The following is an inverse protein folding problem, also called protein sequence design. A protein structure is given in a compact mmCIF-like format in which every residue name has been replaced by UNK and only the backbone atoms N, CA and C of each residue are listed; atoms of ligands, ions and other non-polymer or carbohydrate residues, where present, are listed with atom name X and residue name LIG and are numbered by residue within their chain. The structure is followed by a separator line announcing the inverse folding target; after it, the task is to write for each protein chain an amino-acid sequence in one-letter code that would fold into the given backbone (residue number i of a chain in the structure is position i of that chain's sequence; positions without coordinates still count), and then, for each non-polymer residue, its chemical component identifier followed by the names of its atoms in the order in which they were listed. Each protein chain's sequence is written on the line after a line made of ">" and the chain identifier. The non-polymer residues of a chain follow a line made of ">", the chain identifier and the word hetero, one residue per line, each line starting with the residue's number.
data_IF_598446435099
#
_entry.id   IF_598446435099
#
_cell.length_a   1.000
_cell.length_b   1.000
_cell.length_c   1.000
_cell.angle_alpha   90.00
_cell.angle_beta   90.00
_cell.angle_gamma   90.00
#
_symmetry.space_group_name_H-M   'P 1'
#
loop_
_entity.id
_entity.type
_entity.pdbx_description
1 polymer ?
#
# COMPACT_ATOMS: atom_id res chain seq x y z
N UNK A 1 52.31 32.67 -20.16
CA UNK A 1 52.02 33.59 -18.89
C UNK A 1 50.30 33.51 -19.16
N UNK A 2 49.95 32.11 -18.12
CA UNK A 2 48.43 31.90 -18.08
C UNK A 2 47.99 33.48 -17.21
N UNK A 3 47.05 34.09 -17.67
CA UNK A 3 45.72 34.81 -16.88
C UNK A 3 44.87 33.23 -16.56
N UNK A 4 44.54 33.69 -14.81
CA UNK A 4 43.17 32.92 -14.39
C UNK A 4 42.36 33.74 -14.42
N UNK A 5 41.35 33.74 -15.10
CA UNK A 5 40.31 34.48 -15.01
C UNK A 5 39.54 34.33 -13.75
N UNK A 6 39.44 35.73 -12.61
CA UNK A 6 38.82 35.04 -11.96
C UNK A 6 36.89 35.47 -11.53
N UNK A 7 36.50 34.23 -12.22
CA UNK A 7 35.02 34.78 -12.35
C UNK A 7 34.25 34.31 -10.82
N UNK A 8 34.28 35.85 -10.32
CA UNK A 8 33.45 35.86 -9.05
C UNK A 8 32.05 35.57 -9.56
N UNK A 9 31.31 34.91 -9.30
CA UNK A 9 29.83 34.84 -9.27
C UNK A 9 29.43 35.15 -8.30
N UNK A 10 28.80 36.28 -8.33
CA UNK A 10 28.12 37.15 -6.87
C UNK A 10 26.79 35.69 -6.89
N UNK A 11 26.80 35.00 -5.76
CA UNK A 11 25.81 33.91 -5.43
C UNK A 11 24.70 35.29 -4.75
N UNK A 12 23.39 35.48 -5.19
CA UNK A 12 22.54 36.37 -4.50
C UNK A 12 21.24 35.81 -3.44
N UNK A 13 22.15 35.98 -2.45
CA UNK A 13 21.73 35.18 -1.48
C UNK A 13 20.28 36.02 -0.58
N UNK A 14 18.95 35.86 -1.19
CA UNK A 14 17.96 36.10 -0.95
C UNK A 14 17.43 35.78 0.57
N UNK A 15 17.23 36.31 0.98
CA UNK A 15 16.56 36.11 2.58
C UNK A 15 15.41 35.23 2.12
N UNK A 16 14.55 34.38 2.99
CA UNK A 16 13.72 33.75 3.23
C UNK A 16 12.34 34.87 3.14
N UNK A 17 11.64 34.85 1.79
CA UNK A 17 10.94 36.21 2.04
C UNK A 17 9.59 36.07 3.12
N UNK A 18 8.61 37.56 3.12
CA UNK A 18 8.08 37.60 4.48
C UNK A 18 6.98 36.05 4.66
N UNK A 19 7.19 36.03 6.28
CA UNK A 19 6.93 34.53 6.37
C UNK A 19 5.28 34.93 6.57
N UNK A 20 4.77 34.00 5.80
CA UNK A 20 2.96 34.35 5.58
C UNK A 20 2.55 33.48 7.09
N UNK A 21 2.39 34.23 8.31
CA UNK A 21 1.68 33.72 9.14
C UNK A 21 0.50 33.87 9.60
N UNK A 22 -0.47 32.91 9.68
CA UNK A 22 -1.86 32.97 10.18
C UNK A 22 -1.85 34.68 10.74
N UNK A 23 -3.28 35.06 10.07
CA UNK A 23 -3.69 36.41 10.80
C UNK A 23 -4.70 36.35 12.05
N UNK A 24 -4.44 35.50 12.75
CA UNK A 24 -5.47 34.81 14.12
C UNK A 24 -4.65 34.25 14.91
N UNK A 25 -4.35 35.04 16.38
CA UNK A 25 -3.41 34.97 17.43
C UNK A 25 -4.17 33.76 18.62
N UNK A 26 -5.41 33.07 17.92
CA UNK A 26 -5.91 31.75 18.66
C UNK A 26 -5.15 30.99 18.52
N UNK A 27 -5.04 29.87 19.73
CA UNK A 27 -4.48 28.78 19.71
C UNK A 27 -5.08 27.30 18.61
N UNK A 28 -6.34 27.52 18.43
CA UNK A 28 -6.95 26.75 17.25
C UNK A 28 -6.65 27.69 15.76
N UNK A 29 -5.72 28.43 15.65
CA UNK A 29 -5.69 29.08 14.54
C UNK A 29 -5.09 28.24 13.17
N UNK A 30 -4.64 27.10 13.60
CA UNK A 30 -4.01 26.54 12.07
C UNK A 30 -4.73 25.32 12.49
N UNK A 31 -5.90 24.63 12.80
CA UNK A 31 -6.84 23.48 12.88
C UNK A 31 -8.02 24.42 12.09
N UNK A 32 -8.37 25.66 12.65
CA UNK A 32 -8.90 26.22 11.99
C UNK A 32 -8.65 26.68 10.35
N UNK A 33 -7.63 26.63 10.07
CA UNK A 33 -7.25 27.29 8.38
C UNK A 33 -7.27 25.63 8.23
N UNK A 34 -6.81 25.09 8.58
CA UNK A 34 -6.75 23.85 7.81
C UNK A 34 -8.29 23.02 7.13
N UNK A 35 -9.42 23.08 8.76
CA UNK A 35 -10.74 22.87 8.61
C UNK A 35 -11.06 23.61 7.75
N UNK A 36 -11.11 24.61 7.60
CA UNK A 36 -11.30 25.95 6.14
C UNK A 36 -11.34 25.40 5.03
N UNK A 37 -10.22 24.85 4.37
CA UNK A 37 -9.74 23.99 3.69
C UNK A 37 -10.29 22.63 3.59
N UNK A 38 -10.46 21.79 3.85
CA UNK A 38 -11.30 20.59 4.29
C UNK A 38 -12.39 20.61 4.26
N UNK A 39 -13.05 21.57 4.34
CA UNK A 39 -14.63 21.83 4.18
C UNK A 39 -14.99 22.59 2.82
N UNK A 40 -14.06 22.92 2.25
CA UNK A 40 -14.00 23.88 1.18
C UNK A 40 -13.96 22.34 0.24
N UNK A 41 -13.08 21.52 0.35
CA UNK A 41 -13.09 20.46 -0.11
C UNK A 41 -14.01 19.43 -0.80
N UNK A 42 -14.59 19.53 1.06
CA UNK A 42 -15.73 18.65 0.82
C UNK A 42 -16.85 19.15 0.06
N UNK A 43 -17.20 20.28 0.20
CA UNK A 43 -18.46 21.46 -0.75
C UNK A 43 -18.38 21.08 -1.89
N UNK A 44 -17.23 21.33 -2.91
CA UNK A 44 -16.72 20.85 -4.11
C UNK A 44 -17.15 19.53 -4.55
N UNK A 45 -16.41 18.42 -3.49
CA UNK A 45 -16.93 16.84 -3.39
C UNK A 45 -18.17 16.74 -3.58
N UNK A 46 -18.95 17.33 -2.79
CA UNK A 46 -20.35 17.04 -3.05
C UNK A 46 -21.16 17.76 -3.93
N UNK A 47 -20.44 18.62 -4.51
CA UNK A 47 -21.42 19.41 -5.66
C UNK A 47 -21.08 18.51 -6.91
N UNK A 48 -19.91 17.57 -7.10
CA UNK A 48 -19.29 17.26 -8.39
C UNK A 48 -19.86 15.79 -8.14
N UNK A 49 -20.17 15.08 -7.13
CA UNK A 49 -20.74 14.02 -6.98
C UNK A 49 -22.72 14.00 -7.40
N UNK A 50 -22.71 15.26 -7.01
CA UNK A 50 -24.27 14.97 -7.00
C UNK A 50 -24.58 15.61 -9.09
N UNK A 51 -23.55 16.48 -9.15
CA UNK A 51 -23.92 16.54 -10.73
C UNK A 51 -23.13 15.27 -11.38
N UNK A 52 -22.47 13.90 -10.72
CA UNK A 52 -22.28 12.73 -11.61
C UNK A 52 -23.28 12.23 -11.59
N UNK A 53 -24.24 12.24 -10.34
CA UNK A 53 -25.49 11.11 -10.26
C UNK A 53 -26.65 11.62 -10.95
N UNK A 54 -26.60 12.50 -12.46
CA UNK A 54 -27.43 13.12 -13.19
C UNK A 54 -26.92 12.20 -14.31
N UNK A 55 -26.45 11.35 -14.80
CA UNK A 55 -26.31 10.56 -15.17
C UNK A 55 -25.23 9.47 -15.35
N UNK A 56 -25.28 8.13 -16.04
CA UNK A 56 -24.50 7.35 -16.10
C UNK A 56 -23.02 7.49 -16.79
N UNK A 57 -23.14 8.01 -17.79
CA UNK A 57 -21.83 9.31 -18.40
C UNK A 57 -21.39 9.71 -17.44
N UNK A 58 -21.41 10.51 -16.64
CA UNK A 58 -21.40 11.98 -15.56
C UNK A 58 -20.90 10.79 -14.28
N UNK A 59 -21.11 9.51 -14.19
CA UNK A 59 -20.63 8.78 -13.27
C UNK A 59 -19.18 8.32 -13.18
N UNK A 60 -19.42 7.84 -14.88
CA UNK A 60 -18.05 7.30 -14.92
C UNK A 60 -17.04 8.15 -15.19
N UNK A 61 -16.92 9.45 -15.72
CA UNK A 61 -15.80 10.75 -15.45
C UNK A 61 -16.22 11.08 -14.21
N UNK A 62 -16.70 11.36 -13.79
CA UNK A 62 -15.90 11.50 -11.94
C UNK A 62 -15.44 10.00 -11.68
N UNK A 63 -16.11 8.66 -11.99
CA UNK A 63 -14.64 7.83 -11.47
C UNK A 63 -13.28 7.91 -11.71
N UNK A 64 -13.35 8.09 -13.22
CA UNK A 64 -11.96 8.27 -13.55
C UNK A 64 -10.85 9.42 -13.37
N UNK A 65 -12.19 10.35 -13.20
CA UNK A 65 -11.30 11.47 -12.06
C UNK A 65 -11.07 11.32 -10.68
N UNK A 66 -11.88 10.22 -10.19
CA UNK A 66 -11.09 9.64 -8.95
C UNK A 66 -10.09 8.83 -8.76
N UNK A 67 -9.88 7.75 -10.01
CA UNK A 67 -8.77 7.44 -10.13
C UNK A 67 -7.87 8.35 -10.63
N UNK A 68 -7.49 8.87 -11.56
CA UNK A 68 -6.43 10.16 -11.55
C UNK A 68 -6.05 10.96 -10.17
N UNK A 69 -6.98 11.03 -9.37
CA UNK A 69 -6.74 11.68 -7.94
C UNK A 69 -5.75 10.67 -7.20
N UNK A 70 -6.23 9.33 -7.32
CA UNK A 70 -6.04 8.49 -6.49
C UNK A 70 -4.12 8.21 -7.00
N UNK A 71 -3.81 7.85 -8.36
CA UNK A 71 -2.43 7.89 -9.25
C UNK A 71 -1.78 8.92 -9.06
N UNK A 72 -2.22 10.33 -8.69
CA UNK A 72 -1.44 11.22 -7.94
C UNK A 72 -1.31 11.66 -6.51
N UNK A 73 -1.84 10.77 -6.11
CA UNK A 73 -1.50 11.00 -5.02
C UNK A 73 -0.30 10.06 -4.10
N UNK A 74 -0.76 9.00 -5.00
CA UNK A 74 0.74 7.72 -4.72
C UNK A 74 1.75 7.98 -5.37
N UNK A 75 1.60 8.95 -6.21
CA UNK A 75 3.07 8.87 -7.46
C UNK A 75 3.03 7.31 -8.05
N UNK A 76 4.24 8.15 -9.06
CA UNK A 76 4.70 6.81 -10.23
C UNK A 76 5.49 5.78 -9.20
N UNK A 77 4.97 4.62 -9.50
CA UNK A 77 5.80 2.99 -8.92
C UNK A 77 7.21 3.16 -9.97
N UNK A 78 7.86 2.38 -9.43
CA UNK A 78 8.86 1.98 -10.81
C UNK A 78 8.16 0.58 -11.87
N UNK A 79 9.20 0.53 -12.54
CA UNK A 79 8.95 -0.79 -13.37
C UNK A 79 8.45 -1.55 -12.80
N UNK A 80 8.36 -2.88 -13.88
CA UNK A 80 7.54 -4.16 -13.01
C UNK A 80 8.68 -5.68 -13.39
N UNK A 81 9.72 -5.42 -12.55
CA UNK A 81 11.22 -6.33 -12.33
C UNK A 81 10.39 -7.77 -12.78
N UNK A 82 11.99 -8.28 -12.16
CA UNK A 82 11.49 -10.41 -11.64
C UNK A 82 10.94 -10.17 -10.35
N UNK A 83 10.05 -10.66 -9.87
CA UNK A 83 9.88 -11.77 -8.82
C UNK A 83 10.64 -12.18 -7.97
N UNK A 84 11.15 -12.73 -8.58
CA UNK A 84 12.23 -13.97 -7.94
C UNK A 84 12.13 -14.65 -6.94
N UNK A 85 10.80 -15.66 -6.95
CA UNK A 85 9.94 -16.06 -5.95
C UNK A 85 10.34 -17.48 -5.79
N UNK A 86 10.36 -17.75 -4.31
CA UNK A 86 11.27 -18.84 -3.86
C UNK A 86 9.74 -19.33 -2.92
N UNK A 87 9.87 -20.92 -3.37
CA UNK A 87 8.81 -21.89 -2.04
C UNK A 87 10.05 -22.10 -1.06
N UNK A 88 9.86 -21.02 0.35
CA UNK A 88 10.94 -21.99 1.18
C UNK A 88 10.46 -23.14 1.75
N UNK A 89 9.15 -23.55 1.87
CA UNK A 89 8.72 -24.84 2.84
C UNK A 89 7.03 -24.83 2.26
N UNK A 90 6.36 -25.91 2.72
CA UNK A 90 5.60 -26.11 2.99
C UNK A 90 4.70 -26.57 4.11
N UNK A 91 3.40 -26.55 4.88
CA UNK A 91 2.69 -27.14 5.95
C UNK A 91 1.56 -27.61 5.01
N UNK A 92 1.27 -28.80 5.77
CA UNK A 92 -0.25 -29.77 5.37
C UNK A 92 -1.14 -29.21 6.68
N UNK A 93 -2.09 -28.65 5.77
CA UNK A 93 -3.74 -28.67 6.82
C UNK A 93 -4.64 -29.33 6.29
N UNK A 94 -5.95 -29.38 6.57
CA UNK A 94 -7.10 -30.34 6.42
C UNK A 94 -7.88 -29.54 5.12
N UNK A 95 -7.59 -29.96 4.02
CA UNK A 95 -8.13 -30.09 2.71
C UNK A 95 -7.35 -28.86 1.97
N UNK A 96 -6.44 -28.88 2.43
CA UNK A 96 -5.28 -27.50 2.12
C UNK A 96 -3.61 -27.49 2.60
N UNK A 97 -3.29 -26.86 1.48
CA UNK A 97 -1.67 -27.06 2.09
C UNK A 97 -1.31 -25.26 2.10
N UNK A 98 -0.21 -25.32 2.87
CA UNK A 98 -0.13 -23.71 2.92
C UNK A 98 1.46 -23.69 2.37
N UNK A 99 1.92 -22.97 1.42
CA UNK A 99 3.34 -22.85 0.41
C UNK A 99 4.05 -21.23 1.65
N UNK A 100 4.81 -21.47 1.77
CA UNK A 100 5.55 -20.03 2.47
C UNK A 100 6.42 -19.64 1.10
N UNK A 101 5.92 -18.53 1.20
CA UNK A 101 6.29 -17.43 0.05
C UNK A 101 7.31 -15.86 0.11
N UNK A 102 8.50 -16.35 -0.46
CA UNK A 102 9.56 -15.23 -0.36
C UNK A 102 9.64 -14.69 -1.85
N UNK A 103 9.04 -13.02 -2.21
CA UNK A 103 9.31 -12.38 -3.36
C UNK A 103 10.04 -11.30 -3.63
N UNK A 104 10.60 -10.80 -4.14
CA UNK A 104 11.26 -9.38 -4.59
C UNK A 104 9.67 -8.44 -5.20
N UNK A 105 9.48 -7.20 -4.46
CA UNK A 105 8.65 -6.73 -4.88
C UNK A 105 9.14 -5.55 -6.08
N UNK A 106 10.42 -4.97 -5.40
CA UNK A 106 11.36 -4.79 -6.20
C UNK A 106 13.14 -5.49 -5.90
N UNK A 107 13.88 -4.75 -6.69
CA UNK A 107 15.48 -5.87 -6.06
C UNK A 107 15.87 -5.65 -4.87
N UNK A 108 16.34 -6.53 -3.92
CA UNK A 108 16.72 -6.19 -2.58
C UNK A 108 15.38 -5.96 -1.80
N UNK A 109 13.97 -5.81 -1.92
CA UNK A 109 13.19 -5.42 -0.73
C UNK A 109 12.28 -6.73 -1.04
N UNK A 110 12.55 -7.60 -0.53
CA UNK A 110 11.66 -9.33 -0.02
C UNK A 110 9.87 -8.50 0.63
N UNK A 111 9.36 -9.84 0.46
CA UNK A 111 7.88 -9.59 0.90
C UNK A 111 7.74 -10.90 1.17
N UNK A 112 7.38 -11.03 2.23
CA UNK A 112 7.11 -12.27 2.73
C UNK A 112 5.25 -12.57 2.82
N UNK A 113 5.30 -14.09 2.06
CA UNK A 113 3.92 -14.52 2.45
C UNK A 113 3.59 -15.70 2.64
N UNK A 114 2.20 -16.26 3.05
CA UNK A 114 1.12 -17.56 2.76
C UNK A 114 0.79 -17.70 2.00
N UNK A 115 0.59 -18.48 0.85
CA UNK A 115 -0.55 -19.18 -0.03
C UNK A 115 -0.92 -20.31 0.32
N UNK A 116 -2.24 -20.17 0.93
CA UNK A 116 -3.27 -21.25 0.65
C UNK A 116 -3.79 -21.85 -0.30
N UNK A 117 -3.36 -23.43 -0.63
CA UNK A 117 -4.26 -23.70 -1.77
C UNK A 117 -4.70 -24.99 -1.31
N UNK A 118 -5.94 -25.10 -2.09
CA UNK A 118 -7.33 -25.73 -2.06
C UNK A 118 -6.51 -27.18 -2.50
N UNK A 119 -7.03 -28.49 -1.55
CA UNK A 119 -6.36 -29.93 -2.30
C UNK A 119 -7.42 -30.54 -2.97
N UNK A 120 -7.12 -31.87 -3.65
CA UNK A 120 -8.27 -32.25 -4.32
C UNK A 120 -9.33 -31.49 -5.47
N UNK A 121 -9.40 -30.40 -5.35
CA UNK A 121 -10.16 -29.73 -6.86
C UNK A 121 -9.75 -29.52 -8.03
N UNK A 122 -10.01 -29.53 -9.22
CA UNK A 122 -9.87 -28.84 -10.08
C UNK A 122 -9.73 -27.51 -10.30
N UNK A 123 -8.36 -27.68 -11.12
CA UNK A 123 -7.64 -26.32 -11.20
C UNK A 123 -8.00 -25.50 -12.54
N UNK A 124 -7.59 -24.31 -12.94
CA UNK A 124 -7.63 -23.43 -11.70
C UNK A 124 -8.77 -23.08 -11.10
N UNK A 125 -8.11 -22.90 -9.40
CA UNK A 125 -8.93 -22.07 -8.65
C UNK A 125 -9.01 -20.67 -8.60
N UNK A 126 -10.22 -20.17 -8.27
CA UNK A 126 -10.39 -18.50 -7.75
C UNK A 126 -9.35 -18.93 -6.55
N UNK A 127 -8.95 -17.12 -6.05
CA UNK A 127 -8.26 -16.56 -5.70
C UNK A 127 -8.33 -15.65 -4.59
N UNK A 128 -8.06 -14.98 -3.45
CA UNK A 128 -7.95 -14.07 -2.92
C UNK A 128 -6.63 -13.55 -2.53
N UNK A 129 -6.44 -11.98 -2.15
CA UNK A 129 -5.35 -11.22 -1.65
C UNK A 129 -5.70 -11.18 0.09
N UNK A 130 -5.42 -11.40 1.06
CA UNK A 130 -6.00 -11.51 2.12
C UNK A 130 -4.79 -10.33 2.60
N UNK A 131 -4.96 -9.07 2.86
CA UNK A 131 -4.17 -8.07 3.37
C UNK A 131 -4.52 -7.60 5.16
N UNK A 132 -3.27 -8.05 5.58
CA UNK A 132 -3.48 -7.57 7.62
C UNK A 132 -3.90 -6.55 7.80
N UNK A 133 -4.80 -6.50 9.11
CA UNK A 133 -4.58 -5.17 10.03
C UNK A 133 -3.42 -5.47 10.72
N UNK A 134 -3.76 -4.38 11.75
CA UNK A 134 -2.38 -3.73 12.32
C UNK A 134 -1.92 -4.35 13.31
N UNK A 135 -1.92 -5.92 13.25
CA UNK A 135 -1.35 -6.71 14.20
C UNK A 135 0.16 -6.99 13.83
N UNK A 136 0.90 -6.85 15.28
CA UNK A 136 2.53 -7.18 14.99
C UNK A 136 3.01 -7.97 13.88
N UNK A 137 2.30 -9.60 14.41
CA UNK A 137 2.31 -10.56 13.51
C UNK A 137 2.23 -10.80 12.15
N UNK A 138 1.38 -9.49 11.63
CA UNK A 138 1.25 -9.72 10.04
C UNK A 138 0.37 -11.31 9.80
N UNK A 139 1.12 -11.52 9.01
CA UNK A 139 0.36 -13.09 8.31
C UNK A 139 0.12 -14.59 9.63
N UNK A 140 0.74 -14.29 10.24
CA UNK A 140 1.04 -14.73 10.97
C UNK A 140 1.36 -16.13 11.53
N UNK A 141 1.14 -16.97 12.21
CA UNK A 141 1.05 -18.59 12.01
C UNK A 141 0.13 -18.84 11.31
N UNK A 142 -1.07 -18.39 11.20
CA UNK A 142 -2.13 -19.21 10.64
C UNK A 142 -3.58 -17.64 10.55
N UNK A 143 -4.43 -17.48 9.09
CA UNK A 143 -4.74 -17.02 9.22
C UNK A 143 -6.34 -18.28 9.28
N UNK A 144 -7.23 -17.48 10.28
CA UNK A 144 -8.41 -18.08 10.43
C UNK A 144 -9.67 -18.29 8.88
N UNK A 145 -9.15 -17.14 8.53
CA UNK A 145 -10.02 -16.85 6.90
C UNK A 145 -9.69 -17.36 5.76
N UNK A 146 -8.19 -17.11 5.65
CA UNK A 146 -7.05 -17.95 4.42
C UNK A 146 -7.72 -19.42 4.77
N UNK A 147 -7.38 -20.26 5.69
CA UNK A 147 -7.81 -21.29 6.22
C UNK A 147 -9.52 -22.22 6.12
N UNK A 148 -10.44 -21.07 6.15
CA UNK A 148 -11.81 -21.45 5.91
C UNK A 148 -12.05 -21.28 4.32
N UNK A 149 -11.54 -20.44 4.32
CA UNK A 149 -11.29 -20.02 2.18
C UNK A 149 -10.53 -21.53 1.17
N UNK A 150 -9.67 -21.36 1.87
CA UNK A 150 -8.94 -22.71 1.00
C UNK A 150 -9.51 -24.27 1.63
N UNK A 151 -10.26 -24.70 2.48
CA UNK A 151 -10.49 -25.89 2.72
C UNK A 151 -12.07 -25.96 1.82
N UNK A 152 -12.54 -24.89 1.09
CA UNK A 152 -13.93 -24.48 0.24
C UNK A 152 -13.68 -24.47 -1.11
N UNK A 153 -12.07 -24.81 -1.39
CA UNK A 153 -11.63 -24.43 -2.94
C UNK A 153 -11.25 -23.14 -3.17
N UNK A 154 -11.48 -21.95 -2.72
CA UNK A 154 -10.73 -20.80 -3.14
C UNK A 154 -9.16 -20.66 -2.42
N UNK A 155 -8.14 -20.06 -3.34
CA UNK A 155 -7.20 -19.81 -2.18
C UNK A 155 -6.81 -18.81 -1.99
N UNK A 156 -5.62 -18.56 -0.80
CA UNK A 156 -5.96 -17.46 -0.05
C UNK A 156 -4.29 -16.79 -0.04
N UNK A 157 -3.69 -15.74 -0.65
CA UNK A 157 -2.26 -15.47 -0.56
C UNK A 157 -2.42 -14.42 0.54
N UNK A 158 -1.95 -14.28 1.86
CA UNK A 158 -1.54 -13.59 2.91
C UNK A 158 -0.20 -12.76 3.22
N UNK A 159 -0.05 -12.18 3.32
CA UNK A 159 0.75 -10.49 2.91
C UNK A 159 1.25 -9.81 3.84
N UNK A 160 2.35 -10.52 4.38
CA UNK A 160 3.20 -9.22 5.32
C UNK A 160 3.38 -7.75 4.95
N UNK A 161 2.73 -6.77 6.13
CA UNK A 161 2.72 -5.52 5.53
C UNK A 161 4.04 -5.08 5.96
N UNK A 162 4.42 -4.19 5.66
CA UNK A 162 6.13 -3.12 5.80
C UNK A 162 5.73 -2.52 7.84
N UNK A 163 6.67 -3.01 8.41
CA UNK A 163 6.45 -2.82 9.53
C UNK A 163 5.55 -3.77 10.50
N UNK A 164 5.30 -5.39 9.84
CA UNK A 164 4.54 -6.19 10.51
C UNK A 164 5.23 -7.42 10.18
N UNK A 165 4.71 -8.50 11.03
CA UNK A 165 5.24 -10.08 10.53
C UNK A 165 6.87 -10.50 11.08
N UNK A 166 7.36 -10.99 9.18
CA UNK A 166 8.58 -11.08 9.35
C UNK A 166 9.04 -9.79 8.83
N UNK A 167 8.58 -8.29 8.86
CA UNK A 167 8.93 -7.49 8.36
C UNK A 167 9.25 -6.42 8.59
N UNK A 168 9.40 -6.26 10.10
CA UNK A 168 9.45 -4.94 11.26
C UNK A 168 10.59 -4.91 10.86
N UNK A 169 10.83 -3.47 10.55
CA UNK A 169 11.83 -2.71 10.44
C UNK A 169 12.61 -1.84 11.77
N UNK A 170 12.62 -1.44 12.68
CA UNK A 170 12.37 -0.68 13.66
C UNK A 170 12.45 -1.94 15.07
N UNK A 171 13.78 -2.61 14.85
CA UNK A 171 14.22 -3.77 16.09
C UNK A 171 15.18 -4.20 17.15
N UNK A 172 15.40 -4.21 17.93
CA UNK A 172 16.45 -4.48 18.47
C UNK A 172 17.32 -5.33 18.46
N UNK A 173 18.54 -5.84 18.48
CA UNK A 173 19.36 -7.06 18.42
C UNK A 173 19.03 -8.09 18.59
N UNK A 174 18.01 -8.37 18.73
CA UNK A 174 17.56 -9.30 19.63
C UNK A 174 16.03 -9.86 18.44
N UNK A 175 15.90 -8.91 17.78
CA UNK A 175 14.60 -9.12 16.54
C UNK A 175 13.41 -8.75 17.41
N UNK A 176 13.05 -7.97 18.25
CA UNK A 176 11.94 -7.45 18.70
C UNK A 176 11.81 -6.19 18.27
N UNK A 177 10.30 -6.33 18.41
CA UNK A 177 10.24 -4.37 18.01
C UNK A 177 10.24 -3.39 19.20
N UNK A 178 10.87 -2.17 18.73
CA UNK A 178 11.03 -1.30 19.58
C UNK A 178 9.83 -0.08 19.44
N UNK A 179 8.80 -0.60 18.32
CA UNK A 179 7.97 0.09 18.52
C UNK A 179 6.58 0.04 19.52
N UNK A 180 5.74 0.42 20.05
CA UNK A 180 4.33 -0.13 20.54
C UNK A 180 3.24 -0.86 19.84
N UNK A 181 3.37 -0.86 18.79
CA UNK A 181 3.00 -1.70 17.97
C UNK A 181 2.78 -1.22 16.42
N UNK A 182 2.45 -2.20 15.76
CA UNK A 182 2.76 -1.61 13.95
C UNK A 182 1.91 -0.17 13.69
N UNK A 183 1.14 0.22 13.64
CA UNK A 183 0.56 1.63 13.95
C UNK A 183 1.45 2.91 14.26
N UNK A 184 2.33 2.51 15.47
CA UNK A 184 3.65 3.20 15.50
C UNK A 184 4.42 3.55 14.79
N UNK A 185 4.87 1.86 14.03
CA UNK A 185 6.02 1.59 13.30
C UNK A 185 5.74 2.18 11.90
N UNK A 186 4.52 2.16 11.25
CA UNK A 186 3.63 2.86 10.30
C UNK A 186 3.78 4.33 10.25
N UNK A 187 3.93 4.81 10.85
CA UNK A 187 3.67 6.70 11.64
C UNK A 187 5.32 6.78 11.02
N UNK A 188 6.34 6.10 11.75
CA UNK A 188 7.99 6.93 11.90
C UNK A 188 8.33 6.42 10.43
N UNK A 189 8.13 5.42 10.12
CA UNK A 189 8.29 5.12 8.36
C UNK A 189 7.78 6.19 7.38
N UNK A 190 6.35 6.11 7.42
CA UNK A 190 5.79 7.24 6.61
C UNK A 190 6.31 8.65 6.76
N UNK A 191 7.40 8.68 7.76
CA UNK A 191 7.67 10.33 7.77
C UNK A 191 8.98 9.95 7.15
N UNK A 192 9.58 9.04 6.84
CA UNK A 192 11.20 8.71 5.85
C UNK A 192 10.70 8.89 4.12
N UNK A 193 9.23 8.25 4.15
CA UNK A 193 9.05 7.84 2.79
C UNK A 193 8.53 9.07 1.94
N UNK A 194 7.89 9.90 3.13
CA UNK A 194 7.32 11.17 2.42
C UNK A 194 8.72 12.37 2.08
N UNK A 195 9.95 12.42 2.51
CA UNK A 195 10.81 13.00 2.69
C UNK A 195 11.64 12.88 1.11
N UNK A 196 11.38 11.62 0.77
CA UNK A 196 11.70 10.97 -0.31
C UNK A 196 10.44 10.60 -1.34
N UNK A 197 9.40 11.46 -1.38
CA UNK A 197 8.18 11.87 -2.38
C UNK A 197 7.19 10.68 -2.00
N UNK A 198 7.34 9.83 -1.83
CA UNK A 198 6.50 8.66 -1.71
C UNK A 198 5.57 8.73 -0.13
N UNK A 199 4.67 7.75 -0.15
CA UNK A 199 4.14 7.37 1.30
C UNK A 199 3.94 6.03 1.66
N UNK A 200 4.08 5.68 2.68
CA UNK A 200 4.07 4.17 3.45
C UNK A 200 3.21 3.18 2.65
N UNK A 201 2.02 3.97 2.56
CA UNK A 201 0.52 3.73 1.69
C UNK A 201 1.05 3.02 0.31
N UNK A 202 1.84 3.99 -0.31
CA UNK A 202 1.94 3.71 -1.88
C UNK A 202 2.85 2.60 -1.63
N UNK A 203 3.70 2.26 -1.04
CA UNK A 203 5.16 1.13 -0.80
C UNK A 203 4.22 0.12 -0.70
N UNK A 204 3.34 -0.14 0.37
CA UNK A 204 2.17 -1.27 1.24
C UNK A 204 1.42 -1.84 -0.17
N UNK A 205 0.77 -0.60 -0.89
CA UNK A 205 0.18 -0.80 -2.37
C UNK A 205 0.73 -1.54 -3.22
N UNK A 206 2.48 -1.12 -3.44
CA UNK A 206 3.26 -1.50 -4.21
C UNK A 206 3.45 -2.86 -3.88
N UNK A 207 3.67 -3.36 -2.77
CA UNK A 207 4.27 -4.55 -2.53
C UNK A 207 2.97 -5.54 -2.48
N UNK A 208 2.09 -5.07 -2.19
CA UNK A 208 0.60 -6.27 -2.22
C UNK A 208 0.18 -6.13 -3.85
N UNK A 209 0.32 -5.29 -4.87
CA UNK A 209 -0.13 -5.33 -5.95
C UNK A 209 1.13 -6.49 -6.62
N UNK A 210 2.36 -6.43 -6.34
CA UNK A 210 3.41 -7.50 -6.61
C UNK A 210 2.94 -8.84 -6.14
N UNK A 211 2.61 -8.55 -5.00
CA UNK A 211 1.99 -10.15 -4.52
C UNK A 211 0.41 -10.56 -5.82
N UNK A 212 -0.34 -10.05 -6.13
CA UNK A 212 -1.05 -9.65 -7.09
C UNK A 212 -0.32 -10.65 -8.11
N UNK A 213 0.40 -9.71 -8.71
CA UNK A 213 1.23 -10.09 -10.16
C UNK A 213 2.08 -12.05 -9.72
N UNK A 214 2.19 -11.95 -8.16
CA UNK A 214 2.33 -13.19 -8.32
C UNK A 214 1.29 -14.38 -8.52
N UNK A 215 0.35 -14.19 -8.08
CA UNK A 215 -1.17 -14.73 -8.26
C UNK A 215 -1.17 -14.77 -9.74
N UNK A 216 -1.04 -14.11 -10.53
CA UNK A 216 -1.11 -14.06 -12.26
C UNK A 216 -0.04 -14.52 -12.38
N UNK A 217 0.81 -15.37 -11.95
CA UNK A 217 2.01 -16.30 -12.70
C UNK A 217 1.40 -17.54 -12.27
N UNK A 218 0.91 -18.11 -11.52
CA UNK A 218 0.41 -19.50 -10.79
C UNK A 218 -0.88 -20.14 -11.96
N UNK A 219 -0.52 -21.23 -12.33
CA UNK A 219 -1.46 -21.84 -13.54
C UNK A 219 -2.24 -22.11 -12.77
N UNK A 220 -2.41 -22.72 -11.42
CA UNK A 220 -3.37 -23.39 -10.54
C UNK A 220 -4.69 -22.72 -9.64
N UNK A 221 -4.22 -21.04 -10.67
CA UNK A 221 -5.24 -19.94 -10.14
C UNK A 221 -5.45 -19.40 -10.88
N UNK A 222 -6.88 -19.51 -11.42
CA UNK A 222 -7.53 -18.27 -11.60
C UNK A 222 -7.76 -16.99 -12.01
N UNK A 223 -7.25 -16.30 -13.22
CA UNK A 223 -7.11 -14.93 -13.13
C UNK A 223 -7.96 -13.89 -13.47
N UNK A 224 -8.79 -14.98 -14.02
CA UNK A 224 -10.55 -13.64 -14.14
C UNK A 224 -11.69 -14.47 -12.77
N UNK A 225 -10.87 -14.81 -11.78
CA UNK A 225 -11.67 -15.19 -10.08
C UNK A 225 -10.79 -14.38 -9.10
N UNK A 226 -9.91 -13.82 -9.28
CA UNK A 226 -9.10 -13.13 -8.24
C UNK A 226 -9.75 -12.32 -7.70
N UNK A 227 -10.05 -11.82 -5.95
CA UNK A 227 -10.90 -11.12 -5.02
C UNK A 227 -9.56 -10.39 -4.59
N UNK A 228 -10.24 -9.27 -3.61
CA UNK A 228 -8.87 -8.73 -2.46
C UNK A 228 -9.84 -8.44 -1.11
N UNK A 229 -9.75 -8.90 -0.23
CA UNK A 229 -10.08 -8.40 1.32
C UNK A 229 -8.95 -7.95 2.50
N UNK A 230 -9.68 -7.62 3.30
CA UNK A 230 -8.70 -7.14 4.70
C UNK A 230 -9.69 -6.42 5.82
N UNK A 231 -9.16 -6.36 7.15
CA UNK A 231 -9.76 -5.93 7.90
C UNK A 231 -8.80 -4.51 8.90
N UNK A 232 -9.92 -3.60 9.19
CA UNK A 232 -9.14 -2.37 9.76
C UNK A 232 -7.90 -1.90 8.76
N UNK A 233 -6.38 -1.86 9.32
CA UNK A 233 -5.64 -1.56 8.02
C UNK A 233 -5.48 -2.47 6.39
N UNK A 234 -5.95 -3.27 6.88
CA UNK A 234 -6.15 -4.40 5.50
C UNK A 234 -7.08 -3.86 4.62
N UNK A 235 -8.34 -3.46 5.26
CA UNK A 235 -9.60 -2.98 4.68
C UNK A 235 -9.50 -1.61 4.40
N UNK A 236 -8.35 -0.51 5.08
CA UNK A 236 -7.82 0.51 3.99
C UNK A 236 -7.24 0.12 2.74
N UNK A 237 -6.07 -0.55 3.08
CA UNK A 237 -5.31 -1.35 1.85
C UNK A 237 -5.90 -1.81 0.64
N UNK A 238 -6.81 -3.01 0.94
CA UNK A 238 -7.98 -2.68 0.02
C UNK A 238 -9.11 -2.11 -0.83
N UNK A 239 -9.37 -0.70 0.09
CA UNK A 239 -9.64 0.70 -0.72
C UNK A 239 -8.72 0.70 -1.54
N UNK A 240 -7.61 1.04 -1.61
CA UNK A 240 -6.46 1.18 -2.55
C UNK A 240 -7.19 1.03 -4.16
N UNK A 241 -7.17 -0.57 -3.77
CA UNK A 241 -7.28 -1.14 -5.08
C UNK A 241 -8.45 -0.78 -6.13
N UNK A 242 -9.39 -0.09 -5.22
CA UNK A 242 -10.83 0.16 -6.13
C UNK A 242 -10.20 1.70 -6.74
N UNK A 243 -9.35 2.41 -6.42
CA UNK A 243 -9.13 3.93 -6.80
C UNK A 243 -7.71 3.58 -7.72
N UNK A 244 -6.93 2.14 -7.75
CA UNK A 244 -5.35 2.49 -8.41
C UNK A 244 -5.26 0.86 -9.19
N UNK A 245 -6.36 -0.01 -9.12
CA UNK A 245 -6.29 -1.30 -10.15
C UNK A 245 -7.41 -1.37 -11.12
N UNK A 246 -7.45 -0.97 -12.02
CA UNK A 246 -8.58 -0.33 -13.49
C UNK A 246 -10.18 -0.59 -12.34
N UNK A 247 -9.98 -1.49 -12.88
CA UNK A 247 -11.03 -3.01 -13.13
C UNK A 247 -12.50 -2.29 -13.94
#
# INVERSE_FOLDING_TARGET
>A
MCRFGNMGGTVVVSAQGEFKALPWSQSTAYNSYLMRDVHRQFASRQLAIQQAFTSPAGMQEYLEGCRERYKQIVGTFPEKENLNVQVVGKIQGTGYHIEKIIFESKPGRYVTAHLYMPENMTVPVPATLELCGHGLNGKGSSSHAAMLMASNGIAVLVVDPIGQGERLQLIDREGKPLTRGATTEHTLLNAGFNLLGTSLAAQEYWDNHRALDYLLTRKDIDPERIGVYGSSGGGTQTAYYIGLDPV
#
